data_IF_511412739022
#
_entry.id   IF_511412739022
#
_cell.length_a   1.000
_cell.length_b   1.000
_cell.length_c   1.000
_cell.angle_alpha   90.00
_cell.angle_beta   90.00
_cell.angle_gamma   90.00
#
_symmetry.space_group_name_H-M   'P 1'
#
loop_
_entity.id
_entity.type
_entity.pdbx_description
1 polymer ?
#
# COMPACT_ATOMS: atom_id res chain seq x y z
N UNK A 1 -21.68 -27.46 -44.26
CA UNK A 1 -21.42 -27.74 -42.59
C UNK A 1 -20.49 -26.20 -42.37
N UNK A 2 -21.59 -25.20 -41.59
CA UNK A 2 -20.86 -24.26 -40.94
C UNK A 2 -20.03 -24.62 -39.98
N UNK A 3 -18.88 -24.86 -39.66
CA UNK A 3 -17.92 -24.74 -38.56
C UNK A 3 -17.18 -23.57 -38.12
N UNK A 4 -17.24 -22.52 -38.57
CA UNK A 4 -16.67 -21.25 -38.68
C UNK A 4 -16.31 -21.35 -36.60
N UNK A 5 -15.40 -21.44 -36.57
CA UNK A 5 -14.52 -21.81 -35.25
C UNK A 5 -14.95 -20.45 -33.79
N UNK A 6 -16.17 -20.64 -33.61
CA UNK A 6 -16.23 -19.09 -32.18
C UNK A 6 -14.77 -19.65 -31.29
N UNK A 7 -13.90 -19.30 -31.85
CA UNK A 7 -12.62 -18.47 -31.26
C UNK A 7 -13.36 -17.53 -30.08
N UNK A 8 -13.90 -18.59 -29.39
CA UNK A 8 -13.71 -17.80 -28.04
C UNK A 8 -12.55 -17.17 -27.40
N UNK A 9 -12.34 -15.79 -27.58
CA UNK A 9 -11.80 -15.01 -27.17
C UNK A 9 -12.17 -14.92 -25.70
N UNK A 10 -11.81 -16.01 -24.64
CA UNK A 10 -11.27 -15.58 -23.29
C UNK A 10 -11.18 -14.48 -22.81
N UNK A 11 -11.54 -13.15 -23.24
CA UNK A 11 -10.62 -11.84 -22.94
C UNK A 11 -10.26 -12.21 -21.47
N UNK A 12 -9.05 -12.49 -21.21
CA UNK A 12 -8.89 -12.74 -19.79
C UNK A 12 -8.27 -11.35 -19.29
N UNK A 13 -10.37 -10.87 -18.49
CA UNK A 13 -10.03 -9.64 -17.56
C UNK A 13 -8.74 -9.79 -16.38
N UNK A 14 -7.68 -9.77 -16.92
CA UNK A 14 -6.46 -8.88 -15.66
C UNK A 14 -7.10 -8.00 -15.35
N UNK A 15 -7.24 -7.60 -13.69
CA UNK A 15 -7.51 -6.49 -13.32
C UNK A 15 -6.05 -5.59 -13.49
N UNK A 16 -6.15 -4.17 -13.10
CA UNK A 16 -5.33 -3.08 -13.35
C UNK A 16 -4.59 -3.45 -11.86
N UNK A 17 -3.82 -3.32 -12.15
CA UNK A 17 -2.98 -3.50 -10.35
C UNK A 17 -2.66 -1.95 -9.98
N UNK A 18 -2.24 -1.95 -8.65
CA UNK A 18 -2.40 -0.56 -7.83
C UNK A 18 -1.12 -0.86 -6.90
N UNK A 19 -0.13 -0.61 -7.41
CA UNK A 19 0.95 -0.82 -6.04
C UNK A 19 1.10 0.45 -5.21
N UNK A 20 1.03 0.27 -3.83
CA UNK A 20 1.44 1.23 -2.81
C UNK A 20 2.66 1.20 -2.43
N UNK A 21 3.70 1.89 -2.21
CA UNK A 21 4.62 2.00 -0.76
C UNK A 21 4.10 2.98 -0.41
N UNK A 22 5.06 3.30 0.92
CA UNK A 22 4.85 4.06 2.17
C UNK A 22 6.71 4.45 2.76
N UNK A 23 7.16 5.15 3.06
CA UNK A 23 7.96 6.00 3.49
C UNK A 23 7.93 6.04 5.00
N UNK A 24 7.73 4.98 5.68
CA UNK A 24 7.71 5.46 7.77
C UNK A 24 8.69 5.68 8.36
N UNK A 25 8.56 6.27 9.30
CA UNK A 25 10.00 6.42 10.24
C UNK A 25 9.40 6.66 11.40
N UNK A 26 10.80 5.34 11.99
CA UNK A 26 10.16 4.53 13.12
C UNK A 26 9.50 6.08 14.58
N UNK A 27 9.89 6.80 14.22
CA UNK A 27 9.92 7.90 15.12
C UNK A 27 8.16 8.46 15.53
N UNK A 28 7.87 8.85 14.35
CA UNK A 28 6.64 8.88 13.85
C UNK A 28 5.58 7.68 14.44
N UNK A 29 5.92 6.58 13.96
CA UNK A 29 5.49 5.47 14.26
C UNK A 29 5.06 5.21 16.28
N UNK A 30 6.31 5.64 16.67
CA UNK A 30 5.93 5.96 18.47
C UNK A 30 5.03 7.07 18.93
N UNK A 31 5.65 8.27 17.96
CA UNK A 31 4.76 9.43 18.39
C UNK A 31 3.00 9.21 18.29
N UNK A 32 2.83 8.20 17.63
CA UNK A 32 1.46 8.13 17.01
C UNK A 32 0.80 7.30 18.41
N UNK A 33 1.81 5.95 18.10
CA UNK A 33 1.34 5.11 19.34
C UNK A 33 1.42 5.34 20.98
N UNK A 34 2.13 6.38 21.06
CA UNK A 34 2.29 6.96 22.30
C UNK A 34 1.02 8.20 22.88
N UNK A 35 0.32 8.73 21.78
CA UNK A 35 -0.08 9.88 21.80
C UNK A 35 0.19 11.11 21.88
N UNK A 36 1.41 10.99 21.82
CA UNK A 36 1.98 12.40 21.03
C UNK A 36 1.51 13.27 19.83
N UNK A 37 1.19 12.40 19.27
CA UNK A 37 0.48 12.88 17.94
C UNK A 37 -0.68 11.90 17.79
N UNK A 38 -2.08 12.80 17.26
CA UNK A 38 -3.47 11.97 16.77
C UNK A 38 -2.87 11.38 15.83
N UNK A 39 -2.54 11.77 14.65
CA UNK A 39 -2.28 11.08 13.34
C UNK A 39 -1.24 12.14 12.56
N UNK A 40 -0.09 11.23 11.72
CA UNK A 40 0.83 11.91 11.02
C UNK A 40 0.68 11.37 9.51
N UNK A 41 0.88 13.06 8.63
CA UNK A 41 1.22 11.95 7.24
C UNK A 41 2.61 11.16 7.11
N UNK A 42 2.60 10.74 6.18
CA UNK A 42 4.01 9.82 5.30
C UNK A 42 3.78 9.94 4.07
N UNK A 43 5.08 9.92 3.41
CA UNK A 43 5.10 10.04 1.89
C UNK A 43 4.43 8.56 1.50
N UNK A 44 4.05 8.76 -0.02
CA UNK A 44 3.98 7.62 -0.30
C UNK A 44 4.37 7.49 -1.77
N UNK A 45 3.98 6.44 -2.85
CA UNK A 45 4.00 6.57 -4.27
C UNK A 45 3.23 5.61 -4.33
N UNK A 46 2.23 5.84 -5.31
CA UNK A 46 0.89 5.08 -5.82
C UNK A 46 1.95 4.65 -7.22
N UNK A 47 1.62 3.42 -8.08
CA UNK A 47 1.57 3.04 -9.03
C UNK A 47 0.32 2.23 -9.98
N UNK A 48 -0.27 2.91 -10.50
CA UNK A 48 -1.75 2.45 -11.54
C UNK A 48 -0.99 2.07 -12.66
N UNK A 49 -1.68 0.50 -13.05
CA UNK A 49 -1.22 0.27 -13.79
C UNK A 49 -2.35 0.90 -15.25
N UNK A 50 -2.18 0.94 -16.64
CA UNK A 50 -2.42 1.98 -17.76
C UNK A 50 -2.51 0.64 -19.02
N UNK A 51 -3.32 0.89 -19.78
CA UNK A 51 -3.48 0.15 -20.70
C UNK A 51 -2.17 0.44 -21.88
N UNK A 52 -1.79 1.15 -22.11
CA UNK A 52 -0.45 1.87 -22.32
C UNK A 52 0.45 3.08 -22.33
N UNK A 53 1.59 3.32 -22.86
CA UNK A 53 2.43 4.74 -22.21
C UNK A 53 1.43 6.11 -22.84
N UNK A 54 0.89 6.02 -24.36
CA UNK A 54 0.43 6.92 -24.84
C UNK A 54 -1.19 7.21 -23.84
N UNK A 55 -1.90 6.31 -23.94
CA UNK A 55 -3.19 6.35 -22.99
C UNK A 55 -2.89 7.35 -21.74
N UNK A 56 -1.81 6.58 -21.02
CA UNK A 56 -1.35 7.23 -19.68
C UNK A 56 -0.90 8.61 -20.33
N UNK A 57 0.03 9.21 -20.89
CA UNK A 57 0.67 10.39 -21.26
C UNK A 57 -0.72 11.44 -21.45
N UNK A 58 -1.76 10.88 -22.21
CA UNK A 58 -2.71 11.82 -22.75
C UNK A 58 -3.96 12.05 -21.82
N UNK A 59 -4.03 10.94 -21.21
CA UNK A 59 -4.84 10.73 -19.54
C UNK A 59 -4.50 11.15 -18.10
N UNK A 60 -3.16 11.42 -17.98
CA UNK A 60 -2.86 11.61 -16.84
C UNK A 60 -2.80 12.89 -16.34
N UNK A 61 -3.38 13.83 -16.54
CA UNK A 61 -4.15 14.82 -15.91
C UNK A 61 -5.43 14.62 -15.90
N UNK A 62 -6.27 14.04 -16.92
CA UNK A 62 -7.85 14.12 -16.48
C UNK A 62 -8.21 12.69 -15.21
N UNK A 63 -7.54 12.12 -15.39
CA UNK A 63 -7.38 10.65 -14.66
C UNK A 63 -6.81 11.08 -13.06
N UNK A 64 -6.21 11.52 -12.61
CA UNK A 64 -4.92 12.76 -12.16
C UNK A 64 -6.17 13.43 -10.99
N UNK A 65 -7.26 14.32 -11.66
CA UNK A 65 -7.90 14.54 -10.85
C UNK A 65 -9.09 13.74 -10.89
N UNK A 66 -9.59 12.77 -11.31
CA UNK A 66 -10.77 11.50 -11.06
C UNK A 66 -10.13 11.19 -9.56
N UNK A 67 -8.55 11.27 -9.56
CA UNK A 67 -8.14 9.74 -8.33
C UNK A 67 -7.64 10.93 -6.91
N UNK A 68 -7.69 11.75 -7.41
CA UNK A 68 -7.88 13.43 -6.01
C UNK A 68 -8.64 12.71 -4.80
N UNK A 69 -9.83 12.40 -5.50
CA UNK A 69 -10.84 12.22 -4.08
C UNK A 69 -10.13 11.39 -3.71
N UNK A 70 -9.66 10.00 -3.96
CA UNK A 70 -9.47 8.97 -2.88
C UNK A 70 -8.11 8.81 -1.81
N UNK A 71 -6.93 9.75 -2.30
CA UNK A 71 -6.06 9.94 -1.49
C UNK A 71 -5.52 11.27 -0.98
N UNK A 72 -4.50 11.51 0.17
CA UNK A 72 -4.21 12.55 0.51
C UNK A 72 -3.03 13.11 -0.08
N UNK A 73 -3.11 14.49 -1.09
CA UNK A 73 -2.10 15.15 -1.68
C UNK A 73 -1.21 14.58 -2.86
N UNK A 74 -2.97 14.04 -3.73
CA UNK A 74 -2.21 13.22 -4.60
C UNK A 74 -1.80 13.87 -5.67
N UNK A 75 -0.38 13.57 -6.28
CA UNK A 75 0.23 14.51 -7.10
C UNK A 75 0.57 13.31 -8.59
N UNK A 76 -0.19 13.41 -9.71
CA UNK A 76 0.65 12.63 -10.51
C UNK A 76 1.82 13.14 -10.63
N UNK A 77 2.68 12.12 -11.38
CA UNK A 77 4.14 12.63 -11.81
C UNK A 77 4.16 12.26 -12.89
N UNK A 78 4.35 10.74 -13.02
CA UNK A 78 4.95 10.44 -14.91
C UNK A 78 4.27 9.14 -15.06
N UNK A 79 4.41 9.16 -16.16
CA UNK A 79 4.17 7.61 -16.90
C UNK A 79 5.63 7.15 -17.37
N UNK A 80 5.50 5.72 -16.65
CA UNK A 80 6.89 4.57 -16.53
C UNK A 80 6.54 3.03 -17.49
N UNK A 81 7.24 2.85 -18.15
CA UNK A 81 7.11 1.43 -18.68
C UNK A 81 8.10 0.79 -17.84
N UNK A 82 7.38 -0.62 -17.53
CA UNK A 82 8.61 -1.63 -16.34
C UNK A 82 8.24 -2.99 -17.23
N UNK A 83 8.85 -3.38 -18.47
CA UNK A 83 8.57 -4.70 -18.91
C UNK A 83 7.56 -4.44 -19.91
N UNK A 84 6.61 -5.25 -20.33
CA UNK A 84 5.45 -4.43 -20.58
C UNK A 84 4.46 -4.24 -20.09
N UNK A 85 4.03 -3.77 -18.94
CA UNK A 85 3.62 -2.88 -17.93
C UNK A 85 3.86 -1.21 -18.37
N UNK A 86 3.03 -0.73 -17.98
CA UNK A 86 2.74 0.72 -18.11
C UNK A 86 2.33 0.88 -16.81
N UNK A 87 2.99 1.95 -15.96
CA UNK A 87 2.17 2.65 -15.08
C UNK A 87 1.78 4.09 -14.84
N UNK A 88 1.33 4.59 -14.54
CA UNK A 88 1.22 6.59 -14.08
C UNK A 88 1.58 6.34 -12.34
N UNK A 89 2.53 6.84 -12.14
CA UNK A 89 3.20 7.17 -10.95
C UNK A 89 2.57 8.08 -10.80
N UNK A 90 2.47 8.50 -8.81
CA UNK A 90 1.72 9.40 -8.66
C UNK A 90 2.12 9.72 -7.05
N UNK A 91 2.60 10.99 -6.17
CA UNK A 91 2.98 10.80 -4.99
C UNK A 91 1.51 11.05 -4.21
N UNK A 92 1.03 10.25 -2.95
CA UNK A 92 0.31 10.84 -2.14
C UNK A 92 0.97 10.35 -0.68
N UNK A 93 0.29 11.07 0.50
CA UNK A 93 -0.02 10.87 1.94
C UNK A 93 -0.30 9.99 2.49
N UNK A 94 0.49 8.93 3.03
CA UNK A 94 -0.77 8.27 3.83
C UNK A 94 -0.83 8.38 5.37
N UNK A 95 -1.71 8.29 5.93
CA UNK A 95 -2.32 8.81 6.87
C UNK A 95 -1.52 7.54 8.38
N UNK A 96 -0.69 7.53 9.21
CA UNK A 96 -0.10 7.23 10.11
C UNK A 96 -1.30 7.42 11.58
N UNK A 97 -2.15 6.55 11.95
CA UNK A 97 -3.34 6.50 13.38
C UNK A 97 -2.83 5.50 14.08
N UNK A 98 -3.50 5.51 15.27
CA UNK A 98 -3.76 4.60 16.64
C UNK A 98 -4.96 4.10 16.37
N UNK A 99 -6.11 3.96 15.63
CA UNK A 99 -7.54 3.98 15.89
C UNK A 99 -7.82 3.56 14.17
N UNK A 100 -7.97 2.06 14.26
CA UNK A 100 -8.47 1.53 12.82
C UNK A 100 -10.09 2.21 12.45
N UNK A 101 -10.69 2.65 13.13
CA UNK A 101 -11.95 3.38 12.68
C UNK A 101 -12.33 4.80 12.73
N UNK A 102 -11.47 5.51 13.73
CA UNK A 102 -11.28 7.09 13.50
C UNK A 102 -10.64 7.49 12.44
N UNK A 103 -10.01 6.55 11.68
CA UNK A 103 -9.43 7.28 10.54
C UNK A 103 -10.02 7.21 9.06
N UNK A 104 -10.87 6.14 9.33
CA UNK A 104 -11.62 6.22 8.33
C UNK A 104 -12.81 7.51 7.87
N UNK A 105 -13.29 7.79 8.85
CA UNK A 105 -14.01 8.95 8.97
C UNK A 105 -13.32 10.50 8.93
N UNK A 106 -11.82 10.85 9.39
CA UNK A 106 -11.01 11.64 9.35
C UNK A 106 -10.20 12.00 8.35
N UNK A 107 -10.39 11.07 7.50
CA UNK A 107 -9.26 10.98 6.53
C UNK A 107 -10.03 10.55 5.38
N UNK A 108 -9.89 10.75 3.97
CA UNK A 108 -10.62 10.91 2.58
C UNK A 108 -9.25 10.10 1.91
N UNK A 109 -8.37 8.88 2.67
CA UNK A 109 -7.46 8.42 1.98
C UNK A 109 -8.18 7.04 1.57
N UNK A 110 -7.90 6.41 0.86
CA UNK A 110 -7.47 4.80 0.80
C UNK A 110 -7.04 3.96 1.35
N UNK A 111 -5.83 4.34 1.30
CA UNK A 111 -4.67 3.24 2.18
C UNK A 111 -4.38 4.07 3.82
N UNK A 112 -3.91 3.51 4.30
CA UNK A 112 -3.52 4.36 5.92
C UNK A 112 -2.53 3.03 6.88
N UNK A 113 -1.77 3.88 7.38
CA UNK A 113 -1.30 2.60 8.72
C UNK A 113 -1.62 3.07 10.02
N UNK A 114 -2.17 1.66 10.79
CA UNK A 114 -1.87 1.92 12.18
C UNK A 114 -0.34 1.79 12.93
N UNK A 115 -0.61 2.48 13.88
CA UNK A 115 0.18 2.57 15.05
C UNK A 115 -0.18 1.92 15.95
N UNK A 116 -0.08 1.69 16.84
CA UNK A 116 -0.38 1.41 17.71
C UNK A 116 0.21 0.59 19.37
N UNK A 117 0.39 0.55 20.52
CA UNK A 117 0.78 -0.15 21.45
C UNK A 117 0.18 -1.53 21.74
N UNK A 118 1.66 -2.26 21.26
CA UNK A 118 1.18 -3.87 21.39
C UNK A 118 0.43 -4.31 22.62
N UNK A 119 -0.30 -5.17 22.64
CA UNK A 119 -0.84 -6.20 23.98
C UNK A 119 -0.40 -7.52 24.08
N UNK A 120 0.54 -7.50 22.93
CA UNK A 120 1.14 -9.23 22.77
C UNK A 120 2.67 -9.31 23.54
N UNK A 121 3.60 -8.24 22.68
CA UNK A 121 5.12 -8.67 22.44
C UNK A 121 5.47 -7.28 23.59
N UNK A 122 4.98 -6.21 23.94
CA UNK A 122 5.74 -5.16 24.48
C UNK A 122 6.70 -4.55 23.14
N UNK A 123 5.86 -3.52 23.07
CA UNK A 123 6.25 -2.84 21.63
C UNK A 123 5.33 -2.11 20.61
N UNK A 124 5.30 -1.64 19.55
CA UNK A 124 4.15 -1.14 18.84
C UNK A 124 3.64 -2.01 17.76
N UNK A 125 2.69 -2.29 17.75
CA UNK A 125 1.77 -3.26 16.50
C UNK A 125 1.48 -2.00 14.95
N UNK A 126 2.41 -2.46 13.61
CA UNK A 126 2.23 -1.96 12.62
C UNK A 126 1.30 -2.55 11.62
N UNK A 127 0.06 -1.64 11.09
CA UNK A 127 -0.99 -2.66 10.50
C UNK A 127 -0.76 -1.87 8.92
N UNK A 128 -1.22 -1.89 7.89
CA UNK A 128 -1.74 -1.66 6.79
C UNK A 128 -3.22 -1.73 6.68
N UNK A 129 -4.01 -0.59 6.61
CA UNK A 129 -5.57 -0.33 6.34
C UNK A 129 -6.20 0.18 5.24
N UNK A 130 -7.14 -0.28 4.78
CA UNK A 130 -7.57 -0.37 3.63
C UNK A 130 -9.21 -0.06 4.05
N UNK A 131 -9.46 1.59 3.58
CA UNK A 131 -10.87 1.88 3.32
C UNK A 131 -11.82 1.28 2.17
N UNK A 132 -12.43 0.37 2.66
CA UNK A 132 -12.40 -1.01 1.61
C UNK A 132 -13.83 0.16 0.53
N UNK A 133 -14.73 1.05 1.17
CA UNK A 133 -15.40 2.17 0.41
C UNK A 133 -15.12 3.14 -0.56
N UNK A 134 -13.57 3.72 -0.01
CA UNK A 134 -13.40 4.20 -1.01
C UNK A 134 -12.24 3.35 -1.90
N UNK A 135 -12.02 2.57 -2.36
CA UNK A 135 -11.51 1.29 -2.69
C UNK A 135 -12.41 0.79 -3.74
N UNK A 136 -13.95 0.76 -3.42
CA UNK A 136 -14.70 -0.20 -3.95
C UNK A 136 -15.24 1.75 -5.38
N UNK A 137 -15.31 2.61 -4.81
CA UNK A 137 -15.76 3.78 -5.65
C UNK A 137 -14.11 4.01 -6.64
N UNK A 138 -12.90 3.75 -6.20
CA UNK A 138 -11.83 3.81 -6.91
C UNK A 138 -12.01 2.84 -7.89
N UNK A 139 -12.42 1.44 -7.88
CA UNK A 139 -12.30 0.16 -8.56
C UNK A 139 -13.64 1.02 -9.54
N UNK A 140 -14.43 1.28 -9.24
CA UNK A 140 -15.43 1.88 -10.07
C UNK A 140 -15.02 2.72 -10.92
N UNK A 141 -14.48 3.55 -10.65
CA UNK A 141 -13.96 4.60 -11.33
C UNK A 141 -13.02 4.41 -12.42
N UNK A 142 -12.18 3.36 -12.00
CA UNK A 142 -11.09 3.27 -13.08
C UNK A 142 -11.69 2.18 -14.15
N UNK A 143 -12.94 1.24 -13.74
CA UNK A 143 -13.48 0.10 -14.48
C UNK A 143 -14.42 1.43 -15.22
N UNK A 144 -15.19 2.47 -14.95
CA UNK A 144 -15.70 3.03 -15.77
C UNK A 144 -15.09 4.15 -17.30
N UNK A 145 -13.92 3.92 -16.62
CA UNK A 145 -12.83 4.59 -17.75
C UNK A 145 -12.37 3.86 -18.91
N UNK A 146 -12.11 2.75 -18.33
CA UNK A 146 -11.08 1.44 -18.80
C UNK A 146 -11.93 0.37 -19.19
N UNK A 147 -12.95 0.09 -17.98
CA UNK A 147 -13.51 -1.25 -18.50
C UNK A 147 -12.37 -2.30 -17.86
N UNK A 148 -11.33 -2.15 -16.66
CA UNK A 148 -11.13 -2.77 -15.59
C UNK A 148 -11.06 -2.51 -14.52
N UNK A 149 -11.31 -3.43 -13.59
CA UNK A 149 -11.52 -3.61 -12.41
C UNK A 149 -9.76 -2.95 -11.91
N UNK A 150 -9.54 -2.53 -10.65
CA UNK A 150 -8.38 -2.77 -9.59
C UNK A 150 -8.96 -4.25 -8.97
N UNK A 151 -7.56 -4.50 -8.71
CA UNK A 151 -7.11 -5.74 -7.47
C UNK A 151 -6.03 -6.10 -6.95
N UNK A 152 -6.19 -6.66 -5.87
CA UNK A 152 -4.77 -6.52 -4.86
C UNK A 152 -3.55 -7.78 -6.24
N UNK A 153 -4.68 -8.33 -6.80
CA UNK A 153 -3.88 -9.70 -7.53
C UNK A 153 -2.83 -9.30 -8.41
N UNK A 154 -1.60 -9.70 -8.05
CA UNK A 154 -0.22 -9.10 -8.30
C UNK A 154 0.09 -7.25 -8.42
N UNK A 155 -0.98 -6.92 -7.60
CA UNK A 155 -0.37 -5.50 -6.83
C UNK A 155 0.78 -5.43 -5.50
N UNK A 156 1.56 -4.96 -5.64
CA UNK A 156 2.65 -5.00 -4.44
C UNK A 156 2.58 -3.72 -3.35
N UNK A 157 2.35 -4.04 -2.38
CA UNK A 157 2.22 -3.52 -1.33
C UNK A 157 3.34 -3.39 -0.08
N UNK A 158 4.01 -2.31 -0.22
CA UNK A 158 4.91 -2.58 0.50
C UNK A 158 5.31 -0.96 1.75
N UNK A 159 6.03 -1.41 2.68
CA UNK A 159 6.49 -0.08 3.31
C UNK A 159 8.17 -0.22 3.68
N UNK A 160 8.48 1.12 3.19
CA UNK A 160 9.89 1.48 3.78
C UNK A 160 10.15 1.60 5.11
N UNK A 161 10.82 0.71 5.84
CA UNK A 161 10.47 1.41 7.62
C UNK A 161 12.02 1.98 7.48
N UNK A 162 11.98 3.20 7.93
CA UNK A 162 13.38 4.23 8.29
C UNK A 162 13.81 3.69 9.76
N UNK A 163 15.06 4.27 10.17
CA UNK A 163 15.17 4.50 11.63
C UNK A 163 15.89 5.53 11.93
N UNK A 164 15.54 6.19 12.13
CA UNK A 164 16.05 7.52 12.33
C UNK A 164 16.22 7.75 13.98
N UNK A 165 15.90 6.46 14.80
CA UNK A 165 16.83 6.68 16.01
C UNK A 165 17.79 6.57 15.93
N UNK A 166 18.88 6.65 17.32
CA UNK A 166 20.32 6.63 17.55
C UNK A 166 20.54 5.43 17.93
N UNK A 167 19.59 4.35 18.42
CA UNK A 167 19.61 3.36 18.84
C UNK A 167 19.46 2.53 18.26
N UNK A 168 20.13 0.72 17.93
CA UNK A 168 19.41 -0.32 17.23
C UNK A 168 17.34 -0.57 17.73
N UNK A 169 17.19 -1.00 16.76
CA UNK A 169 15.23 -1.46 16.90
C UNK A 169 15.72 -2.72 16.39
N UNK A 170 14.85 -3.24 16.72
CA UNK A 170 14.32 -4.50 16.38
C UNK A 170 13.10 -4.98 15.72
N UNK A 171 13.06 -5.23 14.51
CA UNK A 171 11.29 -5.91 14.09
C UNK A 171 11.36 -6.85 13.98
N UNK A 172 9.64 -7.43 14.30
CA UNK A 172 9.00 -8.93 14.37
C UNK A 172 8.10 -9.05 12.82
N UNK A 173 8.60 -9.92 12.12
CA UNK A 173 7.58 -9.60 11.06
C UNK A 173 8.01 -11.28 10.73
N UNK A 174 6.66 -11.77 9.96
CA UNK A 174 6.45 -12.87 9.10
C UNK A 174 5.42 -12.63 7.93
N UNK A 175 5.51 -13.52 7.22
CA UNK A 175 5.03 -13.58 5.76
C UNK A 175 5.11 -12.86 5.53
N UNK A 176 5.97 -12.00 4.75
CA UNK A 176 6.52 -10.88 3.93
C UNK A 176 7.36 -11.22 3.33
N UNK A 177 8.28 -10.38 2.38
CA UNK A 177 9.31 -10.08 1.68
C UNK A 177 10.16 -9.19 2.64
N UNK A 178 11.20 -8.91 3.25
CA UNK A 178 12.17 -8.72 3.78
C UNK A 178 13.27 -8.06 3.14
N UNK A 179 13.61 -6.69 2.16
CA UNK A 179 14.39 -6.51 1.31
C UNK A 179 14.50 -7.57 0.21
N UNK A 180 13.38 -8.07 -0.29
CA UNK A 180 13.51 -9.13 -1.53
C UNK A 180 13.53 -10.17 -0.89
N UNK A 181 14.06 -10.50 -0.08
CA UNK A 181 13.91 -12.03 0.92
C UNK A 181 12.72 -12.39 1.35
N UNK A 182 12.17 -13.58 1.10
CA UNK A 182 11.20 -14.46 1.47
C UNK A 182 11.26 -14.54 3.77
N UNK A 183 10.12 -14.02 4.10
CA UNK A 183 10.26 -14.57 5.63
C UNK A 183 9.01 -14.76 5.94
N UNK A 184 8.89 -16.50 5.76
CA UNK A 184 7.83 -17.60 5.69
C UNK A 184 7.48 -17.75 7.31
N UNK A 185 8.71 -17.93 8.66
CA UNK A 185 8.43 -17.63 10.04
C UNK A 185 8.57 -16.10 10.55
N UNK A 186 7.97 -16.36 11.79
CA UNK A 186 8.32 -14.92 12.50
C UNK A 186 9.84 -14.79 13.00
N UNK A 187 10.33 -13.42 12.24
CA UNK A 187 11.87 -13.87 12.35
C UNK A 187 12.15 -11.75 13.45
N UNK A 188 12.95 -12.01 14.08
CA UNK A 188 13.59 -10.55 14.53
C UNK A 188 14.63 -9.88 14.16
N UNK A 189 14.62 -9.10 13.14
CA UNK A 189 15.08 -8.37 12.24
C UNK A 189 15.92 -7.08 12.89
N UNK A 190 16.91 -6.60 13.17
CA UNK A 190 17.69 -5.54 13.48
C UNK A 190 17.67 -4.56 12.36
N UNK A 191 17.62 -3.54 13.08
CA UNK A 191 17.72 -2.49 11.78
C UNK A 191 18.71 -0.95 12.95
N UNK A 192 20.06 -1.32 12.40
CA UNK A 192 21.11 0.02 12.92
C UNK A 192 19.95 1.27 12.62
N UNK A 193 20.65 2.00 13.73
CA UNK A 193 20.71 3.65 13.27
C UNK A 193 20.96 3.99 11.82
N UNK A 194 19.67 4.92 11.27
CA UNK A 194 19.89 5.50 10.29
C UNK A 194 20.00 4.30 8.70
N UNK A 195 19.57 3.01 9.38
CA UNK A 195 19.27 2.04 8.07
C UNK A 195 17.92 2.17 7.97
N UNK A 196 17.33 1.11 6.90
CA UNK A 196 15.99 0.68 6.16
C UNK A 196 15.93 -0.10 6.00
N UNK A 197 14.66 -0.96 6.03
CA UNK A 197 13.88 -2.29 5.95
C UNK A 197 13.18 -2.12 4.65
N UNK A 198 13.27 -2.63 3.75
CA UNK A 198 11.84 -2.78 2.88
C UNK A 198 11.10 -3.92 2.98
N UNK A 199 9.82 -3.48 3.41
CA UNK A 199 8.83 -4.35 3.37
C UNK A 199 7.84 -4.42 2.75
N UNK A 200 7.53 -6.15 2.22
CA UNK A 200 6.58 -6.00 1.40
C UNK A 200 5.86 -7.17 1.75
N UNK A 201 4.18 -7.04 1.46
CA UNK A 201 3.34 -7.71 2.31
C UNK A 201 3.45 -9.46 0.98
N UNK A 202 3.11 -10.70 1.61
CA UNK A 202 2.67 -11.59 0.35
C UNK A 202 1.56 -11.48 0.03
N UNK A 203 0.81 -12.43 -0.75
CA UNK A 203 -0.10 -12.64 -1.71
C UNK A 203 -1.22 -12.76 -1.07
N UNK A 204 -0.82 -14.07 0.01
CA UNK A 204 -1.92 -14.40 1.12
C UNK A 204 -2.38 -13.06 2.19
N UNK A 205 -1.37 -12.53 2.59
CA UNK A 205 -1.57 -10.85 3.27
C UNK A 205 -2.10 -9.88 2.53
N UNK A 206 -1.79 -9.72 1.41
CA UNK A 206 -2.79 -9.46 0.05
C UNK A 206 -4.54 -9.10 0.19
N UNK A 207 -4.55 -10.62 -0.29
CA UNK A 207 -5.56 -11.20 -0.31
C UNK A 207 -6.80 -10.59 1.18
N UNK A 208 -6.04 -11.12 2.31
CA UNK A 208 -6.30 -10.67 3.25
C UNK A 208 -6.70 -9.35 3.86
N UNK A 209 -6.14 -8.41 3.39
CA UNK A 209 -6.11 -7.21 3.28
C UNK A 209 -7.54 -6.46 2.32
N UNK A 210 -7.87 -7.04 1.51
CA UNK A 210 -8.71 -6.65 0.39
C UNK A 210 -9.99 -6.90 1.34
N UNK A 211 -10.47 -8.36 1.74
CA UNK A 211 -11.02 -8.89 2.98
C UNK A 211 -11.93 -7.94 3.77
N UNK A 212 -10.72 -7.85 4.41
CA UNK A 212 -10.78 -7.29 6.11
C UNK A 212 -10.68 -6.15 5.83
N UNK A 213 -9.99 -5.44 4.94
CA UNK A 213 -9.79 -4.09 5.40
C UNK A 213 -8.37 -3.39 6.10
N UNK A 214 -7.66 -4.57 6.87
CA UNK A 214 -6.64 -4.45 7.62
C UNK A 214 -5.18 -5.72 7.43
N UNK A 215 -4.51 -5.49 7.43
CA UNK A 215 -3.39 -6.56 7.56
C UNK A 215 -2.39 -6.57 8.51
N UNK A 216 -2.00 -7.12 9.40
CA UNK A 216 -0.67 -6.85 9.83
C UNK A 216 0.65 -6.30 9.28
N UNK A 217 1.69 -5.71 9.29
CA UNK A 217 3.02 -5.52 8.63
C UNK A 217 4.11 -6.25 9.49
N UNK A 218 4.39 -5.79 10.82
CA UNK A 218 5.30 -5.99 11.57
C UNK A 218 4.99 -5.66 12.80
N UNK A 219 5.85 -5.79 13.53
CA UNK A 219 5.69 -5.23 15.32
C UNK A 219 7.40 -4.62 15.58
N UNK A 220 7.41 -3.76 16.17
CA UNK A 220 8.40 -2.88 16.38
C UNK A 220 8.65 -3.50 17.77
N UNK A 221 9.84 -4.04 18.44
CA UNK A 221 10.02 -4.81 19.81
C UNK A 221 10.89 -3.29 20.31
N UNK A 222 10.17 -2.65 21.09
CA UNK A 222 11.07 -1.53 22.38
C UNK A 222 11.86 -2.51 23.49
N UNK A 223 12.81 -2.05 23.87
CA UNK A 223 13.98 -2.68 24.69
C UNK A 223 13.55 -2.32 25.78
N UNK A 224 13.04 -3.05 26.62
CA UNK A 224 12.76 -3.56 27.90
C UNK A 224 14.56 -2.60 28.90
#
# INVERSE_FOLDING_TARGET
MRCLILLSIAFWMAGCKINVSGDVIIGDLMNVAFGHKETILTPGTLRLEMSSLDTCQNERANLGASLERFFINFTPKTCEQSGMETYLLATIDIPVTASRDAWKMKTRSTFGILSKISDQIGGIEVEMLLHQGLFKELSKTIESKYFQKLDFSGSRLNLTLKNDQRALQVVLIADAFVNGDPVTVQKSIPIDPMNRLDIEISDVRREHLSRMGWVPMFSLVMGI
#
